data_IF_609598015992
#
_entry.id   IF_609598015992
#
_cell.length_a   1.000
_cell.length_b   1.000
_cell.length_c   1.000
_cell.angle_alpha   90.00
_cell.angle_beta   90.00
_cell.angle_gamma   90.00
#
_symmetry.space_group_name_H-M   'P 1'
#
loop_
_entity.id
_entity.type
_entity.pdbx_description
1 polymer ?
#
# COMPACT_ATOMS: atom_id res chain seq x y z
N UNK A 1 45.90 11.45 -5.37
CA UNK A 1 46.92 11.67 -4.15
C UNK A 1 48.11 11.68 -3.67
N UNK A 2 48.61 10.49 -3.50
CA UNK A 2 49.13 9.08 -3.48
C UNK A 2 50.98 9.73 -3.81
N UNK A 3 51.08 9.96 -5.23
CA UNK A 3 52.20 10.06 -6.24
C UNK A 3 52.36 11.92 -5.85
N UNK A 4 51.46 12.68 -5.59
CA UNK A 4 51.68 13.95 -5.21
C UNK A 4 52.49 14.21 -3.91
N UNK A 5 52.20 13.77 -2.72
CA UNK A 5 52.97 13.59 -1.88
C UNK A 5 54.32 13.12 -1.74
N UNK A 6 54.35 11.93 -2.10
CA UNK A 6 55.62 11.50 -2.68
C UNK A 6 56.61 12.40 -3.39
N UNK A 7 56.42 13.31 -4.25
CA UNK A 7 57.03 14.45 -4.40
C UNK A 7 57.48 15.61 -3.83
N UNK A 8 56.12 15.86 -3.33
CA UNK A 8 56.27 17.62 -2.03
C UNK A 8 57.12 17.23 -0.96
N UNK A 9 57.13 16.01 -0.12
CA UNK A 9 57.93 15.54 0.88
C UNK A 9 58.92 14.73 0.59
N UNK A 10 59.63 15.15 0.06
CA UNK A 10 60.93 14.64 -0.43
C UNK A 10 62.00 14.12 0.77
N UNK A 11 61.90 15.32 2.08
CA UNK A 11 62.32 15.32 3.55
C UNK A 11 62.58 14.44 4.33
N UNK A 12 61.70 13.07 4.09
CA UNK A 12 62.19 11.86 4.88
C UNK A 12 62.93 10.94 4.31
N UNK A 13 63.88 11.08 3.26
CA UNK A 13 64.74 10.52 2.70
C UNK A 13 66.60 10.14 3.51
N UNK A 14 65.91 9.36 4.50
CA UNK A 14 67.19 8.93 5.53
C UNK A 14 68.25 8.31 4.49
N UNK A 15 69.39 9.31 4.89
CA UNK A 15 70.72 9.24 3.77
C UNK A 15 71.41 7.89 4.87
N UNK A 16 72.06 6.98 3.83
CA UNK A 16 71.99 5.67 5.13
C UNK A 16 73.49 5.79 5.03
N UNK A 17 73.60 5.42 6.56
CA UNK A 17 74.80 6.05 7.21
C UNK A 17 74.26 5.87 8.79
N UNK A 18 74.58 4.71 9.90
CA UNK A 18 74.65 4.37 10.94
C UNK A 18 72.89 4.37 11.84
N UNK A 19 72.96 3.59 12.52
CA UNK A 19 71.44 3.53 12.46
C UNK A 19 71.46 4.44 14.17
N UNK A 20 70.63 5.91 14.62
CA UNK A 20 69.98 6.66 15.24
C UNK A 20 68.59 5.70 15.65
N UNK A 21 68.92 5.35 17.05
CA UNK A 21 67.67 4.89 18.22
C UNK A 21 66.45 4.92 17.84
N UNK A 22 65.34 4.73 17.59
CA UNK A 22 63.89 4.54 16.25
C UNK A 22 63.42 5.27 17.39
N UNK A 23 62.76 6.81 16.68
CA UNK A 23 61.78 7.35 16.70
C UNK A 23 60.65 6.25 16.34
N UNK A 24 59.87 5.93 16.94
CA UNK A 24 58.38 5.06 16.00
C UNK A 24 57.94 6.15 15.13
N UNK A 25 58.48 5.63 14.34
CA UNK A 25 57.40 6.61 12.63
C UNK A 25 56.26 6.14 12.76
N UNK A 26 55.36 7.12 13.21
CA UNK A 26 53.43 7.31 13.05
C UNK A 26 53.11 7.18 11.66
N UNK A 27 52.73 6.41 11.59
CA UNK A 27 52.13 6.02 10.15
C UNK A 27 51.51 7.50 9.60
N UNK A 28 51.22 7.98 8.39
CA UNK A 28 50.24 8.73 8.17
C UNK A 28 48.70 7.75 8.29
N UNK A 29 47.62 8.41 8.98
CA UNK A 29 46.40 8.22 8.66
C UNK A 29 45.82 8.54 7.28
N UNK A 30 45.58 7.47 7.02
CA UNK A 30 44.76 8.43 5.58
C UNK A 30 43.55 8.23 5.72
N UNK A 31 42.51 9.27 5.63
CA UNK A 31 41.09 9.08 5.26
C UNK A 31 40.55 9.33 3.62
N UNK A 32 40.01 8.52 4.00
CA UNK A 32 38.66 8.14 2.60
C UNK A 32 37.93 9.71 2.64
N UNK A 33 37.98 10.12 1.45
CA UNK A 33 37.46 11.16 1.28
C UNK A 33 37.00 11.54 -0.26
N UNK A 34 35.16 12.29 -0.18
CA UNK A 34 34.89 12.31 -1.72
C UNK A 34 35.41 13.10 -2.51
N UNK A 35 35.75 13.67 -3.34
CA UNK A 35 36.42 14.36 -4.70
C UNK A 35 35.56 15.08 -5.61
N UNK A 36 35.72 16.10 -5.85
CA UNK A 36 35.67 16.66 -7.16
C UNK A 36 36.80 17.40 -7.76
N UNK A 37 36.46 17.73 -9.31
CA UNK A 37 37.07 18.63 -10.08
C UNK A 37 36.66 19.84 -10.98
N UNK A 38 36.78 21.00 -11.00
CA UNK A 38 36.29 21.66 -12.03
C UNK A 38 36.50 21.55 -13.61
N UNK A 39 37.88 21.27 -13.45
CA UNK A 39 38.34 21.27 -15.03
C UNK A 39 39.00 19.89 -15.28
N UNK A 40 38.52 19.66 -16.63
CA UNK A 40 39.13 17.94 -17.07
C UNK A 40 40.81 18.15 -17.04
N UNK A 41 41.38 19.28 -17.47
CA UNK A 41 42.71 19.33 -17.86
C UNK A 41 43.14 21.23 -17.83
N UNK A 42 44.40 21.17 -17.83
CA UNK A 42 45.33 22.60 -17.73
C UNK A 42 46.27 22.59 -16.35
N UNK A 43 46.75 23.89 -16.39
CA UNK A 43 47.28 24.54 -14.45
C UNK A 43 46.57 24.38 -13.33
N UNK A 44 45.20 24.25 -13.85
CA UNK A 44 44.39 24.47 -12.80
C UNK A 44 43.29 23.79 -12.66
N UNK A 45 43.95 22.73 -13.16
CA UNK A 45 42.80 20.95 -12.78
C UNK A 45 43.31 20.43 -11.62
N UNK A 46 42.79 20.74 -10.30
CA UNK A 46 42.63 20.26 -9.21
C UNK A 46 41.94 18.97 -8.63
N UNK A 47 41.42 18.18 -7.61
CA UNK A 47 40.77 17.96 -6.68
C UNK A 47 40.71 18.32 -5.45
N UNK A 48 39.50 18.71 -5.24
CA UNK A 48 39.21 19.55 -4.15
C UNK A 48 38.33 18.37 -3.33
N UNK A 49 38.38 18.17 -1.71
CA UNK A 49 37.44 17.84 -1.13
C UNK A 49 36.11 18.08 -0.97
N UNK A 50 35.08 17.35 -1.10
CA UNK A 50 33.59 17.42 -1.13
C UNK A 50 32.96 17.23 0.07
N UNK A 51 32.10 18.03 1.15
CA UNK A 51 31.74 17.17 2.41
C UNK A 51 30.37 17.10 1.73
N UNK A 52 30.36 15.57 1.65
CA UNK A 52 28.55 15.23 1.55
C UNK A 52 27.65 15.79 2.91
N UNK A 53 26.68 16.07 2.05
CA UNK A 53 25.24 16.27 3.69
C UNK A 53 25.04 15.17 4.28
N UNK A 54 25.59 13.99 4.08
CA UNK A 54 25.59 13.11 5.77
C UNK A 54 26.60 13.68 6.07
N UNK A 55 28.12 13.47 5.72
CA UNK A 55 29.35 14.20 7.02
C UNK A 55 28.92 15.30 7.28
N UNK A 56 28.34 16.38 7.00
CA UNK A 56 27.77 17.34 8.03
C UNK A 56 26.91 17.06 8.98
N UNK A 57 26.29 16.43 8.75
CA UNK A 57 25.06 15.95 9.59
C UNK A 57 25.76 14.84 10.96
N UNK A 58 26.56 14.25 10.44
CA UNK A 58 27.76 13.46 11.41
C UNK A 58 27.96 14.56 12.32
N UNK A 59 29.00 14.95 11.35
CA UNK A 59 29.74 15.73 12.19
C UNK A 59 28.94 16.94 13.35
N UNK A 60 28.29 16.66 13.20
CA UNK A 60 27.04 17.95 13.96
C UNK A 60 25.84 17.20 15.36
N UNK A 61 26.21 15.56 14.53
CA UNK A 61 25.33 14.95 15.54
C UNK A 61 26.61 14.76 16.68
N UNK A 62 27.59 14.45 16.28
CA UNK A 62 28.83 13.92 17.09
C UNK A 62 29.19 14.92 17.91
N UNK A 63 29.47 16.48 17.29
CA UNK A 63 29.38 17.89 18.42
C UNK A 63 28.50 17.58 19.27
N UNK A 64 27.47 17.52 18.83
CA UNK A 64 26.01 17.54 19.74
C UNK A 64 26.31 16.42 20.73
N UNK A 65 26.86 14.95 20.82
CA UNK A 65 27.22 14.09 21.31
C UNK A 65 28.13 14.54 22.27
N UNK A 66 28.97 14.46 22.18
CA UNK A 66 30.16 15.39 22.91
C UNK A 66 30.03 16.28 23.36
N UNK A 67 29.11 17.36 23.29
CA UNK A 67 28.32 18.84 23.86
C UNK A 67 28.17 18.02 25.47
N UNK A 68 26.51 17.03 24.98
CA UNK A 68 26.11 16.55 26.56
C UNK A 68 26.79 15.27 27.18
N UNK A 69 27.78 14.93 26.49
CA UNK A 69 28.51 14.04 27.68
C UNK A 69 29.76 15.03 28.28
N UNK A 70 29.60 16.36 27.87
CA UNK A 70 30.78 16.99 29.02
C UNK A 70 29.87 18.02 29.91
N UNK A 71 27.97 17.76 29.76
CA UNK A 71 27.22 18.82 30.22
C UNK A 71 26.32 17.74 31.56
N UNK A 72 26.51 16.67 31.21
CA UNK A 72 25.33 16.01 31.45
C UNK A 72 26.22 14.79 32.29
N UNK A 73 25.44 14.45 33.92
CA UNK A 73 25.85 13.45 34.17
C UNK A 73 25.60 12.05 33.95
N UNK A 74 26.97 11.16 33.60
CA UNK A 74 27.23 10.07 33.14
C UNK A 74 25.70 9.22 33.24
N UNK A 75 24.79 8.77 34.06
CA UNK A 75 23.43 7.98 34.20
C UNK A 75 22.57 8.67 33.34
N UNK A 76 22.78 10.20 33.44
CA UNK A 76 21.48 11.15 32.11
C UNK A 76 21.85 10.74 30.68
N UNK A 77 23.37 11.12 30.75
CA UNK A 77 23.71 10.41 29.27
C UNK A 77 23.29 9.22 28.45
N UNK A 78 23.70 8.40 29.64
CA UNK A 78 23.10 7.07 29.34
C UNK A 78 21.69 6.92 29.27
N UNK A 79 20.89 7.23 29.75
CA UNK A 79 19.12 7.43 29.78
C UNK A 79 18.93 8.04 28.24
N UNK A 80 19.08 9.06 27.91
CA UNK A 80 19.43 9.79 27.12
C UNK A 80 19.53 9.28 25.75
N UNK A 81 20.89 8.86 25.42
CA UNK A 81 21.23 7.76 24.49
C UNK A 81 20.41 5.96 24.36
N UNK A 82 19.48 5.78 25.36
CA UNK A 82 18.85 4.83 25.54
C UNK A 82 17.51 5.17 24.94
N UNK A 83 16.93 6.01 25.58
CA UNK A 83 15.73 6.97 25.09
C UNK A 83 15.54 7.15 23.29
N UNK A 84 16.84 7.95 23.01
CA UNK A 84 16.95 8.48 22.01
C UNK A 84 17.04 6.89 20.56
N UNK A 85 17.66 5.56 21.11
CA UNK A 85 17.91 4.47 20.74
C UNK A 85 16.62 3.76 20.14
N UNK A 86 15.98 4.26 21.30
CA UNK A 86 14.34 3.34 21.31
C UNK A 86 13.57 4.12 20.38
N UNK A 87 13.65 5.25 20.67
CA UNK A 87 12.59 6.25 19.56
C UNK A 87 13.13 6.15 18.39
N UNK A 88 14.31 5.64 18.20
CA UNK A 88 14.65 5.50 16.37
C UNK A 88 14.35 3.81 15.59
N UNK A 89 14.54 3.19 17.06
CA UNK A 89 14.25 2.05 16.83
C UNK A 89 12.64 1.69 16.26
N UNK A 90 11.91 2.20 17.61
CA UNK A 90 10.42 2.48 17.38
C UNK A 90 9.78 2.93 15.73
N UNK A 91 10.63 4.36 15.28
CA UNK A 91 10.25 4.76 14.37
C UNK A 91 10.68 3.52 12.95
N UNK A 92 11.73 2.93 13.25
CA UNK A 92 11.71 2.56 12.22
C UNK A 92 11.29 1.13 12.25
N UNK A 93 10.69 0.63 12.84
CA UNK A 93 9.22 -0.83 13.23
C UNK A 93 7.91 -0.05 12.53
N UNK A 94 7.57 1.23 13.13
CA UNK A 94 6.54 2.05 12.95
C UNK A 94 6.54 2.22 11.45
N UNK A 95 7.47 2.46 10.70
CA UNK A 95 7.90 3.02 9.16
C UNK A 95 7.66 1.50 8.30
N UNK A 96 8.26 0.31 9.18
CA UNK A 96 8.45 -0.70 8.53
C UNK A 96 6.66 -1.76 8.69
N UNK A 97 6.05 -1.68 10.00
CA UNK A 97 4.83 -1.92 9.79
C UNK A 97 3.67 -1.96 9.07
N UNK A 98 3.86 0.02 8.24
CA UNK A 98 2.99 0.34 7.58
C UNK A 98 3.19 -0.39 5.93
N UNK A 99 4.61 -0.62 6.16
CA UNK A 99 5.16 -1.10 4.46
C UNK A 99 4.76 -3.06 4.43
N UNK A 100 3.72 -3.42 3.63
CA UNK A 100 3.86 -4.81 3.14
C UNK A 100 5.30 -5.57 2.65
N UNK A 101 6.04 -6.52 3.81
CA UNK A 101 7.07 -6.99 3.65
C UNK A 101 6.89 -8.33 2.83
N UNK A 102 7.71 -8.79 2.16
CA UNK A 102 7.49 -10.47 1.29
C UNK A 102 8.13 -11.61 2.96
N UNK A 103 8.68 -11.03 3.63
CA UNK A 103 9.67 -11.52 4.76
C UNK A 103 8.66 -11.80 6.06
N UNK A 104 7.74 -12.62 6.08
CA UNK A 104 6.79 -12.86 7.09
C UNK A 104 7.42 -14.24 7.65
N UNK A 105 7.80 -14.16 8.65
CA UNK A 105 8.72 -15.28 9.18
C UNK A 105 7.79 -16.67 8.95
N UNK A 106 8.16 -17.38 9.30
CA UNK A 106 7.42 -18.99 8.68
C UNK A 106 6.51 -19.27 9.66
N UNK A 107 6.20 -18.81 11.17
CA UNK A 107 5.32 -18.80 12.38
C UNK A 107 4.11 -18.14 11.99
N UNK A 108 4.28 -17.03 11.30
CA UNK A 108 3.29 -16.01 11.07
C UNK A 108 2.67 -15.35 9.58
N UNK A 109 2.92 -16.63 8.64
CA UNK A 109 2.21 -16.46 7.33
C UNK A 109 1.25 -17.49 7.04
N UNK A 110 -0.33 -17.16 6.86
CA UNK A 110 -1.40 -18.67 6.50
C UNK A 110 -1.20 -19.23 5.68
N UNK A 111 -1.07 -20.38 5.67
CA UNK A 111 -0.53 -20.70 4.55
C UNK A 111 -1.45 -21.03 3.15
N UNK A 112 -2.84 -19.89 3.30
CA UNK A 112 -3.35 -19.26 2.17
C UNK A 112 -2.97 -18.29 1.40
N UNK A 113 -2.25 -17.45 2.63
CA UNK A 113 -1.37 -15.82 1.85
C UNK A 113 -0.11 -16.57 1.02
N UNK A 114 0.59 -18.00 1.73
CA UNK A 114 1.63 -18.50 0.56
C UNK A 114 0.80 -18.89 -0.48
N UNK A 115 0.04 -19.68 -0.37
CA UNK A 115 -0.75 -19.89 -1.81
C UNK A 115 -0.96 -18.72 -3.05
N UNK A 116 -1.77 -17.47 -2.34
CA UNK A 116 -1.97 -16.56 -3.52
C UNK A 116 -0.63 -15.28 -3.54
N UNK A 117 0.32 -15.83 -2.61
CA UNK A 117 1.28 -14.82 -3.29
C UNK A 117 0.75 -13.54 -3.14
N UNK A 118 -0.23 -12.85 -2.27
CA UNK A 118 -0.44 -11.40 -1.67
C UNK A 118 0.57 -10.74 -1.45
N UNK A 119 1.16 -11.24 -0.03
CA UNK A 119 2.57 -10.77 0.58
C UNK A 119 3.04 -9.98 -0.53
N UNK A 120 3.85 -10.84 -1.41
CA UNK A 120 4.96 -10.50 -2.50
C UNK A 120 3.96 -9.79 -4.07
N UNK A 121 3.22 -9.66 -4.12
CA UNK A 121 2.08 -9.37 -4.77
C UNK A 121 2.08 -7.46 -4.72
N UNK A 122 2.25 -7.53 -3.45
CA UNK A 122 1.74 -5.98 -2.49
C UNK A 122 2.92 -5.44 -2.02
N UNK A 123 4.00 -6.27 -1.98
CA UNK A 123 5.57 -5.94 -1.60
C UNK A 123 5.80 -4.38 -1.68
N UNK A 124 6.36 -3.68 -0.43
CA UNK A 124 6.61 -2.59 -0.67
C UNK A 124 5.93 -1.21 -0.69
N UNK A 125 4.13 -1.71 -0.96
CA UNK A 125 3.54 -0.43 -1.07
C UNK A 125 2.68 -0.55 0.55
N UNK A 126 2.40 0.56 1.10
CA UNK A 126 1.70 0.52 2.14
C UNK A 126 0.45 -0.19 2.64
N UNK A 127 0.61 -0.70 3.76
CA UNK A 127 -0.80 -1.48 3.88
C UNK A 127 -2.49 -0.65 3.67
N UNK A 128 -1.94 0.83 4.43
CA UNK A 128 -3.19 1.70 4.71
C UNK A 128 -3.34 1.99 3.38
N UNK A 129 -2.68 2.03 2.20
CA UNK A 129 -3.12 2.62 1.06
C UNK A 129 -3.59 1.43 0.24
N UNK A 130 -2.91 0.29 -0.01
CA UNK A 130 -3.49 -0.67 -0.27
C UNK A 130 -4.86 -1.10 0.14
N UNK A 131 -5.36 -1.01 1.65
CA UNK A 131 -6.27 -1.04 2.21
C UNK A 131 -7.82 -0.54 2.09
N UNK A 132 -7.55 0.61 1.65
CA UNK A 132 -7.96 2.02 0.74
C UNK A 132 -8.56 1.51 -0.12
N UNK A 133 -7.92 0.90 -0.99
CA UNK A 133 -8.46 0.49 -2.40
C UNK A 133 -9.23 -0.75 -2.25
N UNK A 134 -9.45 -1.42 -1.55
CA UNK A 134 -10.46 -2.75 -0.96
C UNK A 134 -11.35 -2.00 -0.09
N UNK A 135 -11.82 -0.63 0.70
CA UNK A 135 -12.71 -0.13 1.04
C UNK A 135 -14.05 0.20 0.75
N UNK A 136 -14.60 -0.19 1.49
CA UNK A 136 -16.69 0.24 0.85
C UNK A 136 -16.91 1.26 -0.04
N UNK A 137 -17.47 1.62 -1.43
CA UNK A 137 -17.58 1.98 -1.78
C UNK A 137 -18.48 3.18 -1.27
N UNK A 138 -18.15 4.60 -1.65
CA UNK A 138 -18.81 5.40 -1.09
C UNK A 138 -20.06 6.16 -2.11
N UNK A 139 -21.24 6.61 -1.38
CA UNK A 139 -22.59 6.65 -2.12
C UNK A 139 -21.89 8.08 -2.67
N UNK A 140 -21.63 9.42 -2.37
CA UNK A 140 -21.71 10.31 -2.88
C UNK A 140 -20.69 10.41 -3.80
N UNK A 141 -19.18 9.70 -3.78
CA UNK A 141 -18.19 9.92 -4.76
C UNK A 141 -18.44 8.67 -5.87
N UNK A 142 -19.03 7.45 -5.54
CA UNK A 142 -18.40 6.28 -6.50
C UNK A 142 -19.79 5.52 -6.38
N UNK A 143 -21.19 6.05 -6.55
CA UNK A 143 -22.15 6.05 -7.31
C UNK A 143 -22.53 4.33 -8.18
N UNK A 144 -21.54 4.22 -8.82
CA UNK A 144 -21.13 3.36 -10.20
C UNK A 144 -20.84 2.05 -9.10
N UNK A 145 -20.03 2.07 -8.33
CA UNK A 145 -19.45 0.60 -7.05
C UNK A 145 -20.54 0.67 -6.32
N UNK A 146 -21.41 1.42 -5.79
CA UNK A 146 -22.48 0.90 -4.62
C UNK A 146 -23.23 0.25 -5.99
N UNK A 147 -24.04 0.71 -6.72
CA UNK A 147 -24.69 0.27 -7.79
C UNK A 147 -24.64 -1.46 -7.87
N UNK A 148 -22.90 -1.27 -8.33
CA UNK A 148 -22.33 -2.62 -8.69
C UNK A 148 -22.58 -3.86 -7.24
N UNK A 149 -21.94 -2.93 -6.54
CA UNK A 149 -22.15 -3.85 -4.88
C UNK A 149 -23.51 -4.19 -4.62
N UNK A 150 -24.57 -3.24 -4.88
CA UNK A 150 -25.79 -3.47 -4.33
C UNK A 150 -26.27 -5.02 -6.04
N UNK A 151 -25.88 -4.39 -6.68
CA UNK A 151 -26.29 -5.85 -7.84
C UNK A 151 -25.80 -7.44 -7.83
N UNK A 152 -24.40 -7.25 -7.23
CA UNK A 152 -24.13 -8.40 -6.35
C UNK A 152 -25.42 -9.02 -5.21
N UNK A 153 -25.45 -8.20 -4.58
CA UNK A 153 -26.06 -8.79 -2.97
C UNK A 153 -27.28 -9.26 -3.53
N UNK A 154 -28.02 -8.47 -4.89
CA UNK A 154 -28.85 -8.76 -5.27
C UNK A 154 -28.89 -10.36 -6.03
N UNK A 155 -28.25 -10.58 -6.79
CA UNK A 155 -27.83 -11.71 -7.37
C UNK A 155 -27.87 -13.27 -6.47
N UNK A 156 -26.90 -12.91 -5.18
CA UNK A 156 -26.36 -13.54 -4.51
C UNK A 156 -27.47 -14.24 -3.29
N UNK A 157 -28.39 -12.99 -3.35
CA UNK A 157 -29.74 -13.27 -2.23
C UNK A 157 -30.65 -14.14 -3.17
N UNK A 158 -31.09 -13.94 -4.50
CA UNK A 158 -32.11 -14.13 -5.13
C UNK A 158 -31.35 -15.71 -5.62
N UNK A 159 -30.48 -16.12 -6.23
CA UNK A 159 -29.69 -17.17 -6.03
C UNK A 159 -29.40 -18.26 -4.63
N UNK A 160 -29.46 -17.67 -3.55
CA UNK A 160 -29.63 -18.27 -2.42
C UNK A 160 -31.20 -18.71 -2.18
N UNK A 161 -31.90 -17.89 -2.58
CA UNK A 161 -33.53 -18.07 -2.67
C UNK A 161 -33.87 -19.41 -3.22
N UNK A 162 -33.74 -19.35 -4.45
CA UNK A 162 -34.32 -19.85 -5.15
C UNK A 162 -33.77 -21.65 -4.71
N UNK A 163 -32.67 -21.56 -4.39
CA UNK A 163 -32.05 -23.10 -4.02
C UNK A 163 -32.65 -23.33 -2.82
N UNK A 164 -33.28 -22.47 -1.93
CA UNK A 164 -33.27 -22.57 -0.55
C UNK A 164 -35.14 -23.35 -1.14
N UNK A 165 -35.65 -22.43 -1.76
CA UNK A 165 -36.90 -22.58 -2.02
C UNK A 165 -37.06 -23.88 -3.21
N UNK A 166 -36.06 -24.95 -3.09
CA UNK A 166 -36.49 -26.01 -4.46
C UNK A 166 -36.41 -25.37 -5.58
N UNK A 167 -36.79 -24.84 -5.99
CA UNK A 167 -36.85 -23.98 -7.58
C UNK A 167 -35.44 -24.36 -8.48
N UNK A 168 -34.63 -24.88 -7.78
CA UNK A 168 -33.19 -25.92 -8.65
C UNK A 168 -33.89 -27.68 -8.25
N UNK A 169 -33.99 -27.92 -9.05
CA UNK A 169 -33.77 -29.34 -9.60
C UNK A 169 -33.13 -29.97 -8.10
N UNK A 170 -33.95 -31.11 -7.71
CA UNK A 170 -33.07 -32.20 -6.78
C UNK A 170 -31.85 -32.45 -6.82
N UNK A 171 -31.51 -33.18 -8.61
CA UNK A 171 -30.74 -33.82 -9.26
C UNK A 171 -29.61 -32.54 -9.41
N UNK A 172 -29.94 -31.45 -9.52
CA UNK A 172 -29.06 -29.69 -9.31
C UNK A 172 -28.81 -29.81 -8.61
N UNK A 173 -29.24 -29.63 -7.39
CA UNK A 173 -29.08 -29.30 -5.66
C UNK A 173 -28.05 -30.39 -5.42
N UNK A 174 -28.20 -31.85 -5.49
CA UNK A 174 -27.29 -33.17 -5.30
C UNK A 174 -26.55 -32.71 -6.23
N UNK A 175 -25.90 -32.31 -7.34
CA UNK A 175 -24.45 -32.22 -8.11
C UNK A 175 -24.46 -30.56 -7.44
N UNK A 176 -25.04 -29.76 -6.88
CA UNK A 176 -24.72 -28.60 -6.31
C UNK A 176 -23.94 -28.88 -5.15
N UNK A 177 -23.90 -29.57 -4.41
CA UNK A 177 -23.71 -30.10 -3.03
C UNK A 177 -23.02 -31.47 -2.78
N UNK A 178 -22.89 -31.75 -4.06
CA UNK A 178 -21.52 -33.54 -4.28
C UNK A 178 -20.59 -33.09 -3.78
N UNK A 179 -20.08 -34.19 -3.31
CA UNK A 179 -18.65 -34.01 -2.64
C UNK A 179 -17.99 -35.45 -3.40
N UNK A 180 -18.47 -35.74 -4.52
CA UNK A 180 -18.27 -36.90 -5.28
C UNK A 180 -17.39 -37.22 -6.60
N UNK A 181 -18.15 -35.24 -7.39
CA UNK A 181 -16.97 -35.31 -8.47
C UNK A 181 -15.65 -34.35 -7.98
N UNK A 182 -14.78 -34.81 -8.47
CA UNK A 182 -13.10 -33.86 -8.05
C UNK A 182 -13.23 -32.39 -8.97
N UNK A 183 -14.19 -31.87 -8.65
CA UNK A 183 -14.78 -30.50 -8.97
C UNK A 183 -13.46 -29.98 -7.52
N UNK A 184 -13.26 -28.58 -8.48
CA UNK A 184 -12.51 -27.78 -7.32
C UNK A 184 -13.17 -27.36 -6.60
N UNK A 185 -12.75 -26.60 -5.28
CA UNK A 185 -13.55 -25.58 -4.48
C UNK A 185 -14.26 -24.61 -5.11
N UNK A 186 -13.87 -24.38 -6.05
CA UNK A 186 -14.47 -23.16 -6.84
C UNK A 186 -15.76 -23.38 -7.79
N UNK A 187 -15.54 -24.74 -8.20
CA UNK A 187 -17.01 -25.69 -8.74
C UNK A 187 -18.02 -25.51 -8.05
N UNK A 188 -18.37 -24.75 -6.12
CA UNK A 188 -19.53 -25.23 -5.99
C UNK A 188 -20.15 -23.51 -5.60
N UNK A 189 -20.53 -22.94 -6.71
CA UNK A 189 -21.40 -21.74 -6.54
C UNK A 189 -21.62 -21.38 -5.11
N UNK A 190 -22.48 -21.94 -4.00
CA UNK A 190 -22.97 -21.43 -3.04
C UNK A 190 -23.78 -22.65 -2.41
N UNK A 191 -23.02 -22.59 -0.99
CA UNK A 191 -23.39 -23.88 -0.07
C UNK A 191 -24.42 -22.73 0.96
N UNK A 192 -25.34 -23.84 0.28
CA UNK A 192 -26.39 -23.50 0.83
C UNK A 192 -27.19 -23.97 2.45
N UNK A 193 -25.87 -24.22 3.15
CA UNK A 193 -25.96 -24.78 4.38
C UNK A 193 -25.25 -24.06 5.47
N UNK A 194 -24.51 -22.88 4.85
CA UNK A 194 -24.07 -21.80 5.29
C UNK A 194 -24.90 -20.72 6.26
N UNK A 195 -24.24 -20.06 7.67
CA UNK A 195 -25.53 -19.83 8.30
C UNK A 195 -25.10 -17.86 7.65
N UNK A 196 -26.41 -17.64 7.94
CA UNK A 196 -26.31 -16.51 7.60
C UNK A 196 -25.33 -15.15 7.67
N UNK A 197 -24.48 -15.08 8.75
CA UNK A 197 -23.57 -14.80 9.18
C UNK A 197 -22.04 -14.56 8.38
N UNK A 198 -22.27 -16.54 7.84
CA UNK A 198 -20.97 -16.41 6.80
C UNK A 198 -21.24 -15.92 5.99
N UNK A 199 -22.44 -16.00 5.24
CA UNK A 199 -23.04 -15.32 3.73
C UNK A 199 -22.88 -13.93 3.86
N UNK A 200 -23.12 -13.27 4.85
CA UNK A 200 -22.80 -11.83 4.80
C UNK A 200 -21.48 -11.50 4.70
N UNK A 201 -20.33 -12.26 5.17
CA UNK A 201 -19.31 -12.56 5.13
C UNK A 201 -18.20 -12.53 3.81
N UNK A 202 -19.29 -13.37 3.16
CA UNK A 202 -18.67 -13.68 1.98
C UNK A 202 -18.98 -12.46 0.90
N UNK A 203 -20.01 -12.20 1.03
CA UNK A 203 -20.51 -10.61 -0.10
C UNK A 203 -19.87 -10.08 0.42
N UNK A 204 -19.18 -9.37 1.51
CA UNK A 204 -18.64 -8.45 1.91
C UNK A 204 -16.91 -8.25 1.61
N UNK A 205 -16.47 -9.59 1.53
CA UNK A 205 -15.21 -10.23 0.60
C UNK A 205 -15.05 -9.65 -0.87
N UNK A 206 -16.52 -10.13 -1.42
CA UNK A 206 -16.61 -10.11 -2.52
C UNK A 206 -17.16 -8.42 -3.08
N UNK A 207 -17.74 -7.63 -2.43
CA UNK A 207 -17.57 -6.02 -3.06
C UNK A 207 -16.53 -5.70 -2.62
N UNK A 208 -15.52 -5.52 -1.47
CA UNK A 208 -14.34 -5.39 -1.36
C UNK A 208 -13.80 -5.66 -2.45
N UNK A 209 -13.52 -6.73 -2.99
CA UNK A 209 -12.75 -7.25 -4.01
C UNK A 209 -12.80 -6.54 -5.74
N UNK A 210 -14.39 -6.48 -5.93
CA UNK A 210 -14.73 -5.51 -6.49
C UNK A 210 -14.31 -3.98 -6.98
N UNK A 211 -14.34 -3.98 -5.36
CA UNK A 211 -13.41 -2.24 -5.24
C UNK A 211 -12.37 -2.04 -5.37
N UNK A 212 -11.14 -3.18 -4.83
CA UNK A 212 -10.22 -3.35 -5.25
C UNK A 212 -9.64 -3.25 -6.98
N UNK A 213 -10.78 -4.18 -7.46
CA UNK A 213 -10.55 -4.44 -9.37
C UNK A 213 -10.40 -3.24 -9.55
N UNK A 214 -11.71 -2.78 -9.56
CA UNK A 214 -12.16 -1.52 -10.12
C UNK A 214 -11.66 -0.14 -9.80
N UNK A 215 -10.84 0.29 -8.54
CA UNK A 215 -10.04 1.40 -7.92
C UNK A 215 -8.15 1.21 -8.75
N UNK A 216 -7.95 0.08 -8.83
CA UNK A 216 -7.02 -0.34 -9.59
C UNK A 216 -6.15 0.10 -10.81
N UNK A 217 -7.50 -0.17 -11.54
CA UNK A 217 -7.23 0.27 -12.69
C UNK A 217 -7.40 1.56 -12.98
N UNK A 218 -7.98 2.44 -12.30
CA UNK A 218 -8.32 3.90 -12.73
C UNK A 218 -7.09 4.45 -12.59
N UNK A 219 -6.88 5.76 -13.88
CA UNK A 219 -5.61 6.36 -13.71
C UNK A 219 -5.18 7.28 -12.68
N UNK A 220 -6.31 7.80 -12.36
CA UNK A 220 -5.94 8.74 -11.00
C UNK A 220 -6.01 7.98 -9.77
N UNK A 221 -5.50 6.29 -9.73
CA UNK A 221 -5.14 5.55 -8.75
C UNK A 221 -3.51 6.02 -8.19
N UNK A 222 -3.19 6.50 -6.94
CA UNK A 222 -1.77 6.27 -6.28
C UNK A 222 -0.74 5.31 -6.33
N UNK A 223 -1.75 3.98 -6.55
CA UNK A 223 -1.47 2.48 -5.81
C UNK A 223 -0.72 2.24 -6.98
N UNK A 224 0.32 2.24 -7.91
CA UNK A 224 0.92 1.47 -8.90
C UNK A 224 0.99 0.01 -8.79
N UNK A 225 -0.43 -1.41 -8.73
CA UNK A 225 0.22 -2.63 -8.78
C UNK A 225 0.68 -2.83 -10.07
N UNK A 226 1.61 -3.61 -9.85
CA UNK A 226 2.39 -4.83 -11.14
C UNK A 226 1.06 -5.66 -11.96
N UNK A 227 0.01 -5.41 -11.42
CA UNK A 227 -1.27 -6.72 -12.19
C UNK A 227 -1.59 -5.76 -13.21
N UNK A 228 -1.74 -6.86 -14.55
CA UNK A 228 -2.75 -6.27 -15.10
C UNK A 228 -4.03 -7.40 -15.64
N UNK A 229 -4.92 -6.94 -15.58
CA UNK A 229 -6.40 -7.29 -15.93
C UNK A 229 -5.84 -7.97 -17.53
N UNK A 230 -6.67 -9.37 -17.86
CA UNK A 230 -6.44 -9.92 -18.87
C UNK A 230 -7.58 -9.06 -19.87
N UNK A 231 -7.58 -9.20 -21.31
CA UNK A 231 -8.65 -8.69 -22.44
C UNK A 231 -9.80 -8.67 -21.89
N UNK A 232 -10.08 -10.00 -21.62
CA UNK A 232 -11.29 -10.36 -21.05
C UNK A 232 -11.77 -9.95 -20.06
N UNK A 233 -10.93 -10.14 -18.76
CA UNK A 233 -11.37 -9.08 -17.57
C UNK A 233 -11.81 -7.65 -17.27
N UNK A 234 -11.05 -7.16 -18.55
CA UNK A 234 -11.16 -5.47 -18.65
C UNK A 234 -12.12 -5.44 -19.45
N UNK A 235 -12.70 -6.29 -20.15
CA UNK A 235 -13.56 -6.20 -21.32
C UNK A 235 -15.48 -6.67 -20.16
N UNK A 236 -15.05 -7.68 -19.51
CA UNK A 236 -16.04 -7.79 -18.29
C UNK A 236 -16.51 -6.49 -17.45
N UNK A 237 -15.21 -5.68 -16.82
CA UNK A 237 -15.44 -4.54 -15.96
C UNK A 237 -15.67 -2.98 -17.08
N UNK A 238 -15.94 -3.50 -18.53
CA UNK A 238 -15.91 -2.14 -18.96
C UNK A 238 -17.34 -2.27 -19.64
N UNK A 239 -17.77 -3.82 -19.87
CA UNK A 239 -19.32 -3.63 -19.09
C UNK A 239 -19.83 -3.92 -18.46
N UNK A 240 -19.87 -3.56 -16.69
CA UNK A 240 -20.20 -3.21 -16.04
C UNK A 240 -20.08 -2.12 -15.78
N UNK A 241 -19.29 -1.39 -16.22
CA UNK A 241 -19.17 0.46 -16.39
C UNK A 241 -20.42 0.53 -17.04
N UNK A 242 -20.55 0.74 -18.32
CA UNK A 242 -21.37 0.58 -19.23
C UNK A 242 -22.89 0.60 -18.64
N UNK A 243 -23.01 -1.25 -18.39
CA UNK A 243 -24.39 -1.43 -17.60
C UNK A 243 -24.91 -0.49 -16.08
N UNK A 244 -23.56 0.25 -15.54
CA UNK A 244 -24.26 0.75 -14.57
C UNK A 244 -24.13 2.29 -14.51
N UNK A 245 -23.40 2.72 -15.47
CA UNK A 245 -24.28 3.87 -16.28
C UNK A 245 -25.45 4.13 -16.64
N UNK A 246 -25.81 3.02 -17.64
CA UNK A 246 -27.01 3.17 -18.30
C UNK A 246 -28.21 2.87 -16.97
N UNK A 247 -27.97 2.05 -16.28
CA UNK A 247 -28.85 2.31 -14.91
C UNK A 247 -28.62 3.49 -14.12
N UNK A 248 -27.54 4.37 -14.06
CA UNK A 248 -27.90 5.60 -13.53
C UNK A 248 -29.11 6.31 -14.19
N UNK A 249 -28.52 6.72 -15.28
CA UNK A 249 -29.51 7.13 -16.02
C UNK A 249 -31.09 7.19 -16.13
N UNK A 250 -31.40 6.05 -16.13
CA UNK A 250 -32.51 5.04 -16.04
C UNK A 250 -33.79 5.53 -14.72
N UNK A 251 -32.33 5.34 -13.22
CA UNK A 251 -33.04 5.61 -12.25
C UNK A 251 -33.19 7.04 -11.91
N UNK A 252 -32.53 7.98 -12.56
CA UNK A 252 -32.34 9.23 -12.69
C UNK A 252 -33.86 9.97 -13.04
N UNK A 253 -33.72 9.11 -14.36
CA UNK A 253 -35.29 9.69 -15.09
C UNK A 253 -36.61 9.38 -14.30
N UNK A 254 -36.67 7.87 -13.69
CA UNK A 254 -37.71 7.59 -12.81
C UNK A 254 -37.80 8.27 -11.84
N UNK A 255 -36.71 9.17 -11.18
CA UNK A 255 -37.01 9.77 -10.09
C UNK A 255 -37.40 11.01 -10.54
N UNK A 256 -37.18 11.61 -11.77
CA UNK A 256 -37.83 13.04 -12.58
C UNK A 256 -39.42 12.88 -13.02
N UNK A 257 -39.79 11.57 -13.55
CA UNK A 257 -41.02 11.40 -13.83
C UNK A 257 -42.20 11.33 -12.21
N UNK A 258 -41.65 10.92 -11.39
CA UNK A 258 -42.14 10.82 -10.09
C UNK A 258 -42.45 12.17 -9.59
N UNK A 259 -41.63 13.12 -9.68
CA UNK A 259 -41.86 14.42 -9.11
C UNK A 259 -43.23 15.20 -9.75
N UNK A 260 -43.25 14.94 -10.49
CA UNK A 260 -43.98 15.78 -11.35
C UNK A 260 -45.85 16.14 -11.15
N UNK A 261 -46.31 14.88 -10.59
CA UNK A 261 -47.78 14.20 -10.10
C UNK A 261 -48.19 14.26 -8.58
N UNK A 262 -47.87 15.47 -8.06
CA UNK A 262 -48.55 15.57 -6.42
C UNK A 262 -49.13 17.28 -6.75
N UNK A 263 -49.47 17.93 -7.42
CA UNK A 263 -50.18 19.05 -7.12
C UNK A 263 -51.55 19.22 -6.39
N UNK A 264 -51.49 20.03 -5.29
CA UNK A 264 -52.91 19.63 -5.04
C UNK A 264 -53.97 19.75 -5.97
N UNK A 265 -54.75 18.68 -5.37
CA UNK A 265 -56.28 18.69 -5.47
C UNK A 265 -56.90 19.76 -4.89
N UNK A 266 -56.99 20.72 -5.27
CA UNK A 266 -58.18 21.61 -4.40
C UNK A 266 -59.43 20.99 -4.69
N UNK A 267 -60.50 20.60 -3.41
CA UNK A 267 -61.71 19.69 -3.28
C UNK A 267 -62.02 21.28 -3.46
N UNK A 268 -62.79 21.66 -4.54
CA UNK A 268 -64.07 22.62 -4.23
C UNK A 268 -64.90 22.27 -3.45
N UNK A 269 -65.45 22.48 -2.42
CA UNK A 269 -66.32 22.09 -1.67
C UNK A 269 -67.45 23.53 -1.98
N UNK A 270 -68.67 23.46 -3.09
CA UNK A 270 -69.62 24.27 -3.58
C UNK A 270 -70.29 23.83 -2.03
N UNK A 271 -70.58 25.07 -1.12
CA UNK A 271 -71.52 25.71 0.11
C UNK A 271 -72.49 26.02 -0.54
N UNK A 272 -74.19 25.29 -1.08
CA UNK A 272 -75.02 25.67 -1.09
C UNK A 272 -75.79 26.23 -0.18
N UNK A 273 -75.86 27.90 -0.34
CA UNK A 273 -77.33 28.41 0.29
C UNK A 273 -77.80 29.79 -0.44
N UNK A 274 -78.92 29.53 -0.45
CA UNK A 274 -80.25 30.68 -0.69
C UNK A 274 -80.84 29.70 -2.01
N UNK A 275 -82.33 29.76 -2.17
CA UNK A 275 -83.22 30.33 -0.72
C UNK A 275 -84.64 29.07 -0.61
#
# INVERSE_FOLDING_TARGET
MERHFQTQHTEQKRTRGRPSKATVATAPQWKKVSCQRLFIGGSKSQYFAVISPAEVKEGEEAQRRQEMATKLPEAEYIRVQIDEALEQGNQVMSALENVILDNAAPTEVSPWLEMTRWPKYLQGHSFDEVALLASPADQASEPLLVESSDSLDRIVEEAHSSIRNDKVNVFDQARINSFIQRRRAFDRPLMTKLRDSTYRNYKQVFKRLICFAYRTIQPENRVALAYRLTTCQLGHLDQMIGVGEELAEFKQSQRQGNGVDQGPRTIHRTNDWTA
#
